data_IF_305290331320
#
_entry.id   IF_305290331320
#
_cell.length_a   1.000
_cell.length_b   1.000
_cell.length_c   1.000
_cell.angle_alpha   90.00
_cell.angle_beta   90.00
_cell.angle_gamma   90.00
#
_symmetry.space_group_name_H-M   'P 1'
#
loop_
_entity.id
_entity.type
_entity.pdbx_description
1 polymer ?
#
# COMPACT_ATOMS: atom_id res chain seq x y z
N UNK A 1 22.13 -23.85 14.92
CA UNK A 1 21.74 -24.66 13.94
C UNK A 1 22.64 -26.10 13.62
N UNK A 2 21.30 -27.24 13.81
CA UNK A 2 22.06 -28.78 13.85
C UNK A 2 21.96 -28.64 12.26
N UNK A 3 21.36 -28.41 11.42
CA UNK A 3 20.67 -28.80 9.96
C UNK A 3 21.78 -28.88 9.07
N UNK A 4 23.01 -28.01 9.47
CA UNK A 4 24.14 -28.71 8.58
C UNK A 4 24.95 -29.67 9.06
N UNK A 5 24.91 -30.28 10.34
CA UNK A 5 25.85 -31.29 10.65
C UNK A 5 25.54 -32.64 10.46
N UNK A 6 26.82 -33.11 10.27
CA UNK A 6 27.19 -34.59 9.21
C UNK A 6 25.89 -34.93 8.45
N UNK A 7 25.69 -34.19 7.15
CA UNK A 7 25.53 -34.53 6.28
C UNK A 7 26.29 -34.70 4.70
N UNK A 8 26.43 -35.63 4.37
CA UNK A 8 26.85 -36.43 3.34
C UNK A 8 26.67 -35.84 2.03
N UNK A 9 25.67 -35.69 1.56
CA UNK A 9 24.96 -34.95 0.24
C UNK A 9 25.17 -33.45 0.11
N UNK A 10 26.65 -32.87 -0.14
CA UNK A 10 26.81 -31.75 -0.47
C UNK A 10 25.95 -30.63 -1.43
N UNK A 11 25.93 -31.33 -2.69
CA UNK A 11 25.71 -31.03 -4.11
C UNK A 11 23.81 -31.28 -3.53
N UNK A 12 23.41 -31.77 -3.00
CA UNK A 12 22.18 -31.75 -2.90
C UNK A 12 21.38 -30.99 -1.27
N UNK A 13 22.16 -30.44 -0.60
CA UNK A 13 22.13 -29.59 0.13
C UNK A 13 22.05 -28.31 -0.70
N UNK A 14 22.96 -28.20 -1.40
CA UNK A 14 23.27 -27.11 -1.48
C UNK A 14 22.54 -26.44 -2.47
N UNK A 15 21.61 -27.65 -3.95
CA UNK A 15 20.47 -27.54 -4.71
C UNK A 15 19.56 -26.68 -4.13
N UNK A 16 18.76 -27.95 -3.09
CA UNK A 16 17.91 -27.58 -2.25
C UNK A 16 17.55 -26.25 -1.36
N UNK A 17 18.68 -25.52 -0.72
CA UNK A 17 18.26 -24.61 -0.01
C UNK A 17 18.89 -23.40 -0.89
N UNK A 18 20.24 -23.56 -1.69
CA UNK A 18 20.34 -22.25 -2.59
C UNK A 18 19.17 -22.51 -3.90
N UNK A 19 18.39 -23.07 -4.07
CA UNK A 19 17.33 -23.34 -4.67
C UNK A 19 16.05 -22.52 -4.09
N UNK A 20 15.71 -23.24 -3.35
CA UNK A 20 14.82 -22.31 -2.26
C UNK A 20 15.05 -20.65 -2.67
N UNK A 21 16.32 -20.36 -1.72
CA UNK A 21 16.68 -19.05 -1.18
C UNK A 21 16.72 -18.09 -2.66
N UNK A 22 16.81 -18.60 -4.00
CA UNK A 22 16.64 -17.80 -4.97
C UNK A 22 15.50 -17.22 -5.51
N UNK A 23 14.47 -18.37 -5.02
CA UNK A 23 12.93 -18.54 -5.67
C UNK A 23 12.21 -17.54 -4.87
N UNK A 24 12.66 -17.65 -3.54
CA UNK A 24 12.31 -16.77 -2.22
C UNK A 24 12.91 -15.01 -2.44
N UNK A 25 14.19 -15.29 -2.91
CA UNK A 25 14.62 -13.78 -2.84
C UNK A 25 14.60 -12.87 -4.31
N UNK A 26 13.60 -13.65 -5.32
CA UNK A 26 13.27 -13.16 -6.65
C UNK A 26 11.64 -13.43 -6.12
N UNK A 27 11.21 -12.94 -5.22
CA UNK A 27 9.34 -13.66 -4.80
C UNK A 27 8.80 -12.21 -6.21
N UNK A 28 9.74 -10.75 -6.17
CA UNK A 28 8.74 -10.29 -7.23
C UNK A 28 8.75 -10.48 -8.83
N UNK A 29 9.17 -11.80 -9.31
CA UNK A 29 9.54 -12.54 -10.51
C UNK A 29 8.74 -14.14 -10.24
N UNK A 30 9.20 -15.10 -9.24
CA UNK A 30 9.00 -16.20 -9.13
C UNK A 30 7.21 -15.95 -8.75
N UNK A 31 6.96 -15.49 -7.70
CA UNK A 31 5.24 -15.37 -7.87
C UNK A 31 4.70 -14.34 -8.19
N UNK A 32 4.87 -13.26 -9.24
CA UNK A 32 4.15 -12.35 -10.08
C UNK A 32 3.25 -12.99 -10.61
N UNK A 33 2.96 -14.18 -11.15
CA UNK A 33 1.97 -14.75 -11.93
C UNK A 33 0.71 -14.95 -10.82
N UNK A 34 0.75 -15.14 -9.72
CA UNK A 34 -0.03 -15.29 -8.81
C UNK A 34 -1.11 -14.15 -8.25
N UNK A 35 -2.76 -14.01 -8.91
CA UNK A 35 -3.19 -13.08 -8.92
C UNK A 35 -3.67 -12.72 -7.66
N UNK A 36 -2.89 -11.89 -6.62
CA UNK A 36 -3.41 -11.50 -5.24
C UNK A 36 -2.10 -10.32 -5.23
N UNK A 37 -2.42 -9.45 -5.20
CA UNK A 37 -2.19 -8.25 -4.85
C UNK A 37 -1.61 -7.60 -3.30
N UNK A 38 -3.06 -7.59 -3.28
CA UNK A 38 -3.67 -7.23 -1.46
C UNK A 38 -4.54 -7.91 -0.98
N UNK A 39 -4.36 -8.57 0.45
CA UNK A 39 -5.14 -9.26 0.92
C UNK A 39 -6.39 -8.06 1.78
N UNK A 40 -7.04 -7.70 1.22
CA UNK A 40 -8.01 -6.75 1.54
C UNK A 40 -9.16 -7.66 0.58
N UNK A 41 -10.77 -7.43 1.01
CA UNK A 41 -11.71 -8.21 0.70
C UNK A 41 -12.23 -7.39 -0.67
N UNK A 42 -11.92 -6.29 -0.46
CA UNK A 42 -12.56 -5.84 -2.11
C UNK A 42 -11.52 -5.84 -3.14
N UNK A 43 -10.38 -5.94 -3.08
CA UNK A 43 -9.17 -6.71 -4.03
C UNK A 43 -9.34 -8.11 -4.38
N UNK A 44 -9.33 -8.81 -3.53
CA UNK A 44 -10.20 -10.56 -3.57
C UNK A 44 -10.96 -10.62 -4.40
N UNK A 45 -12.55 -9.35 -4.21
CA UNK A 45 -13.13 -9.57 -4.73
C UNK A 45 -13.38 -8.97 -6.49
N UNK A 46 -12.75 -8.35 -6.38
CA UNK A 46 -12.29 -6.85 -7.98
C UNK A 46 -11.48 -8.45 -9.14
N UNK A 47 -10.41 -8.80 -8.01
CA UNK A 47 -9.23 -9.86 -8.72
C UNK A 47 -9.76 -11.13 -9.47
N UNK A 48 -9.76 -11.50 -10.92
CA UNK A 48 -10.29 -12.83 -11.07
C UNK A 48 -9.27 -13.67 -10.53
N UNK A 49 -9.68 -15.12 -10.03
CA UNK A 49 -8.74 -15.78 -9.92
C UNK A 49 -8.57 -15.99 -8.30
N UNK A 50 -7.81 -15.00 -7.45
CA UNK A 50 -7.47 -14.32 -6.41
C UNK A 50 -7.85 -15.61 -5.16
N UNK A 51 -9.31 -15.32 -5.13
CA UNK A 51 -9.96 -16.57 -4.48
C UNK A 51 -9.33 -17.81 -4.10
N UNK A 52 -9.51 -18.15 -5.92
CA UNK A 52 -8.32 -19.52 -5.70
C UNK A 52 -7.12 -19.63 -5.35
N UNK A 53 -6.59 -18.99 -6.24
CA UNK A 53 -5.06 -19.01 -5.75
C UNK A 53 -4.60 -18.96 -4.15
N UNK A 54 -5.50 -18.00 -3.43
CA UNK A 54 -5.38 -17.84 -2.14
C UNK A 54 -5.75 -19.20 -1.41
N UNK A 55 -6.89 -20.15 -1.73
CA UNK A 55 -7.37 -21.23 -0.96
C UNK A 55 -6.26 -22.19 -1.34
N UNK A 56 -5.27 -22.57 -2.48
CA UNK A 56 -4.38 -22.92 -3.12
C UNK A 56 -3.01 -23.02 -1.90
N UNK A 57 -2.77 -21.71 -2.06
CA UNK A 57 -1.72 -20.87 -0.78
C UNK A 57 -1.69 -21.67 0.43
N UNK A 58 -3.18 -21.15 0.92
CA UNK A 58 -3.50 -21.72 2.43
C UNK A 58 -3.09 -23.37 2.49
N UNK A 59 -3.98 -24.45 1.10
CA UNK A 59 -3.83 -25.51 1.22
C UNK A 59 -2.39 -26.46 1.16
N UNK A 60 -1.47 -26.05 0.83
CA UNK A 60 -0.35 -26.01 0.17
C UNK A 60 0.54 -25.85 1.65
N UNK A 61 0.49 -24.50 2.28
CA UNK A 61 1.02 -24.34 3.80
C UNK A 61 0.49 -24.92 4.63
N UNK A 62 -0.99 -25.56 4.82
CA UNK A 62 -1.74 -26.70 5.76
C UNK A 62 -1.20 -27.77 5.60
N UNK A 63 -1.03 -28.25 4.81
CA UNK A 63 -0.01 -29.64 4.31
C UNK A 63 1.35 -30.05 4.68
N UNK A 64 2.44 -28.38 4.35
CA UNK A 64 3.67 -28.11 4.78
C UNK A 64 3.36 -28.54 6.85
N UNK A 65 2.35 -27.78 7.10
CA UNK A 65 2.38 -27.52 8.36
C UNK A 65 2.57 -29.24 9.27
N UNK A 66 1.44 -29.87 8.37
CA UNK A 66 1.16 -31.41 9.09
C UNK A 66 2.30 -31.99 8.75
N UNK A 67 3.27 -31.91 7.93
CA UNK A 67 4.25 -32.47 7.66
C UNK A 67 5.60 -32.19 8.37
N UNK A 68 5.59 -30.91 8.41
CA UNK A 68 6.63 -30.68 9.86
C UNK A 68 6.45 -31.33 10.88
N UNK A 69 4.84 -30.98 11.71
CA UNK A 69 4.28 -30.69 12.65
C UNK A 69 4.95 -32.63 13.36
N UNK A 70 4.35 -33.46 11.92
CA UNK A 70 4.33 -34.88 12.11
C UNK A 70 6.39 -35.44 12.32
N UNK A 71 7.30 -34.77 11.70
CA UNK A 71 8.50 -35.31 11.73
C UNK A 71 9.00 -34.30 12.68
N UNK A 72 8.60 -33.09 13.83
CA UNK A 72 8.94 -32.78 15.28
C UNK A 72 8.18 -33.44 16.31
N UNK A 73 7.16 -34.69 15.98
CA UNK A 73 6.98 -35.12 16.55
C UNK A 73 7.45 -36.74 16.92
N UNK A 74 8.48 -37.43 15.82
CA UNK A 74 8.70 -38.18 15.48
C UNK A 74 10.13 -37.80 16.67
N UNK A 75 11.00 -36.52 16.14
CA UNK A 75 12.14 -36.01 17.37
C UNK A 75 11.90 -35.94 18.33
N UNK A 76 10.38 -35.81 19.12
CA UNK A 76 10.09 -35.48 20.38
C UNK A 76 10.20 -34.32 20.49
N UNK A 77 10.42 -33.47 19.53
CA UNK A 77 10.47 -31.79 19.80
C UNK A 77 9.39 -30.87 19.66
N UNK A 78 8.16 -32.05 19.62
CA UNK A 78 7.26 -31.00 19.33
C UNK A 78 6.73 -30.04 19.96
N UNK A 79 6.34 -30.31 21.12
CA UNK A 79 6.18 -29.93 22.35
C UNK A 79 6.86 -28.53 22.72
N UNK A 80 8.46 -28.42 22.25
CA UNK A 80 9.32 -27.07 22.40
C UNK A 80 9.04 -26.43 21.66
N UNK A 81 8.57 -26.50 19.79
CA UNK A 81 8.27 -25.87 19.35
C UNK A 81 6.63 -25.20 18.97
N UNK A 82 6.05 -25.96 19.66
CA UNK A 82 4.92 -25.51 20.41
C UNK A 82 4.40 -24.47 21.43
N UNK A 83 5.76 -24.96 22.16
CA UNK A 83 5.78 -23.45 23.41
C UNK A 83 6.40 -22.30 22.71
N UNK A 84 7.24 -22.47 21.54
CA UNK A 84 7.81 -21.45 20.95
C UNK A 84 6.71 -20.40 19.38
N UNK A 85 6.14 -21.44 19.49
CA UNK A 85 5.02 -20.24 18.50
C UNK A 85 3.92 -20.11 19.79
N UNK A 86 3.80 -20.43 20.31
CA UNK A 86 2.57 -19.94 21.85
C UNK A 86 3.18 -18.36 21.91
N UNK A 87 4.38 -18.51 22.49
CA UNK A 87 5.31 -16.94 22.56
C UNK A 87 5.40 -16.20 21.77
N UNK A 88 5.56 -16.29 19.74
CA UNK A 88 5.06 -15.57 19.27
C UNK A 88 3.38 -15.46 18.85
N UNK A 89 2.62 -16.12 19.20
CA UNK A 89 1.46 -15.84 19.28
C UNK A 89 0.81 -15.00 20.53
N UNK A 90 1.70 -15.08 21.75
CA UNK A 90 1.11 -14.48 22.83
C UNK A 90 1.66 -12.72 22.59
N UNK A 91 3.07 -12.85 21.87
CA UNK A 91 3.46 -11.37 21.40
C UNK A 91 2.58 -10.32 20.35
N UNK A 92 2.40 -11.66 19.53
CA UNK A 92 1.06 -10.69 18.22
C UNK A 92 -0.48 -10.60 19.21
N UNK A 93 -0.29 -10.71 20.24
CA UNK A 93 -1.38 -10.21 20.87
C UNK A 93 -1.11 -9.37 21.60
N UNK A 94 0.02 -9.51 22.23
CA UNK A 94 0.01 -8.05 23.11
C UNK A 94 0.42 -6.83 22.03
N UNK A 95 0.97 -7.01 20.93
CA UNK A 95 0.63 -6.07 19.47
C UNK A 95 -0.64 -5.66 19.18
N UNK A 96 -1.49 -6.43 19.56
CA UNK A 96 -2.91 -6.48 18.95
C UNK A 96 -3.60 -5.36 20.14
N UNK A 97 -3.27 -5.44 21.32
CA UNK A 97 -3.77 -4.55 22.57
C UNK A 97 -3.19 -3.13 22.36
N UNK A 98 -2.07 -2.95 22.17
CA UNK A 98 -1.75 -1.73 21.83
C UNK A 98 -2.36 -0.82 20.80
N UNK A 99 -3.00 0.07 21.36
CA UNK A 99 -4.42 1.21 20.94
C UNK A 99 -3.87 1.97 19.61
N UNK A 100 -4.52 2.49 19.03
CA UNK A 100 -4.22 3.67 17.75
C UNK A 100 -3.14 2.81 17.18
N UNK A 101 -2.82 2.01 17.29
CA UNK A 101 -1.79 1.31 15.77
C UNK A 101 -2.65 -0.02 14.84
N UNK A 102 -1.99 -0.54 13.84
CA UNK A 102 -2.82 -1.58 13.47
C UNK A 102 -1.44 -2.46 13.02
N UNK A 103 -1.82 -4.10 13.12
CA UNK A 103 -0.91 -5.00 12.70
C UNK A 103 -0.73 -4.84 11.21
N UNK A 104 0.82 -5.07 10.69
CA UNK A 104 0.96 -4.67 9.62
C UNK A 104 2.03 -6.03 9.14
N UNK A 105 1.94 -7.37 9.13
CA UNK A 105 2.76 -8.19 8.57
C UNK A 105 3.41 -8.26 7.50
N UNK A 106 4.46 -7.65 7.05
CA UNK A 106 5.09 -8.32 5.90
C UNK A 106 5.66 -9.32 5.91
N UNK A 107 5.69 -9.71 4.96
CA UNK A 107 5.89 -11.55 4.53
C UNK A 107 7.61 -11.44 4.99
N UNK A 108 8.27 -10.62 5.12
CA UNK A 108 9.78 -10.84 6.17
C UNK A 108 9.75 -11.31 7.48
N UNK A 109 8.51 -10.66 8.01
CA UNK A 109 8.40 -11.27 9.15
C UNK A 109 7.66 -12.81 9.59
N UNK A 110 6.96 -13.19 8.89
CA UNK A 110 6.26 -14.31 8.63
C UNK A 110 7.39 -15.04 8.24
N UNK A 111 8.39 -15.09 7.88
CA UNK A 111 9.60 -15.87 7.22
C UNK A 111 10.22 -16.04 8.44
N UNK A 112 10.58 -15.11 9.51
CA UNK A 112 11.28 -15.05 10.26
C UNK A 112 10.12 -15.87 11.30
N UNK A 113 9.15 -15.96 11.61
CA UNK A 113 8.61 -16.30 12.28
C UNK A 113 8.13 -18.02 11.73
N UNK A 114 7.89 -18.22 11.00
CA UNK A 114 7.94 -19.90 10.27
C UNK A 114 9.72 -20.46 10.19
N UNK A 115 10.30 -19.84 10.13
CA UNK A 115 11.78 -20.18 9.95
C UNK A 115 12.09 -21.17 11.12
N UNK A 116 11.78 -21.09 12.44
CA UNK A 116 12.21 -22.06 13.33
C UNK A 116 11.49 -23.55 13.25
N UNK A 117 10.37 -23.42 12.33
CA UNK A 117 9.60 -24.41 12.45
C UNK A 117 10.28 -25.67 11.16
N UNK A 118 10.99 -25.25 10.54
CA UNK A 118 11.99 -25.95 9.28
C UNK A 118 12.99 -26.56 9.79
N UNK A 119 13.66 -26.38 11.01
CA UNK A 119 14.91 -27.04 11.32
C UNK A 119 14.90 -28.62 11.81
N UNK A 120 14.34 -29.44 10.64
CA UNK A 120 14.33 -30.39 10.70
C UNK A 120 15.33 -30.69 9.66
N UNK A 121 15.75 -31.89 9.98
CA UNK A 121 16.66 -32.25 8.28
C UNK A 121 16.18 -33.56 7.68
N UNK A 122 14.95 -32.97 7.00
CA UNK A 122 14.60 -33.11 5.80
C UNK A 122 14.87 -32.50 4.49
N UNK A 123 14.88 -33.04 3.19
CA UNK A 123 15.07 -32.27 2.27
C UNK A 123 14.12 -31.04 2.01
N UNK A 124 12.68 -31.48 2.25
CA UNK A 124 11.75 -30.72 2.11
C UNK A 124 12.46 -29.02 3.07
N UNK A 125 12.49 -29.43 3.93
CA UNK A 125 12.75 -28.48 5.29
C UNK A 125 14.25 -27.49 5.01
N UNK A 126 15.14 -28.09 4.12
CA UNK A 126 16.18 -27.20 3.75
C UNK A 126 16.09 -26.16 2.52
N UNK A 127 14.93 -27.01 1.76
CA UNK A 127 14.17 -26.17 0.60
C UNK A 127 13.33 -25.07 1.16
N UNK A 128 12.74 -25.10 2.13
CA UNK A 128 11.70 -24.23 3.16
C UNK A 128 12.64 -23.20 3.46
N UNK A 129 13.60 -23.58 4.30
CA UNK A 129 14.58 -22.56 5.09
C UNK A 129 15.16 -21.23 3.93
N UNK A 130 15.49 -22.14 2.85
CA UNK A 130 15.93 -21.03 1.86
C UNK A 130 15.25 -20.40 1.32
N UNK A 131 13.91 -21.05 0.94
CA UNK A 131 12.87 -20.38 0.30
C UNK A 131 12.47 -19.16 1.54
N UNK A 132 12.15 -19.14 2.97
CA UNK A 132 12.15 -18.58 3.68
C UNK A 132 13.24 -17.41 3.88
N UNK A 133 14.39 -17.67 4.13
CA UNK A 133 15.54 -16.68 3.97
C UNK A 133 14.99 -16.08 2.79
N UNK A 134 15.30 -16.61 1.89
CA UNK A 134 15.15 -15.64 0.65
C UNK A 134 13.89 -14.39 0.75
N UNK A 135 12.49 -14.69 0.98
CA UNK A 135 12.02 -14.42 1.56
C UNK A 135 12.22 -13.20 2.51
N UNK A 136 12.97 -13.37 3.10
CA UNK A 136 13.44 -12.17 4.55
C UNK A 136 13.70 -11.30 3.59
N UNK A 137 15.00 -11.93 2.85
CA UNK A 137 16.12 -10.63 1.97
C UNK A 137 15.12 -9.89 1.25
N UNK A 138 14.15 -10.68 0.76
CA UNK A 138 13.36 -10.13 -0.55
C UNK A 138 12.37 -8.62 -0.10
N UNK A 139 11.81 -9.12 1.37
CA UNK A 139 11.13 -8.07 2.09
C UNK A 139 11.82 -7.19 2.63
N UNK A 140 12.89 -7.15 3.30
CA UNK A 140 13.90 -6.60 3.72
C UNK A 140 14.69 -5.35 2.61
N UNK A 141 14.67 -5.94 1.74
CA UNK A 141 15.19 -5.22 0.46
C UNK A 141 14.17 -4.39 0.21
N UNK A 142 12.79 -4.66 0.11
CA UNK A 142 11.39 -3.69 -0.19
C UNK A 142 11.30 -2.59 0.92
N UNK A 143 10.82 -3.28 1.90
CA UNK A 143 10.42 -2.02 2.78
C UNK A 143 11.16 -2.00 3.94
N UNK A 144 12.99 -1.91 4.18
CA UNK A 144 13.15 -2.28 4.61
C UNK A 144 13.27 -2.90 6.25
N UNK A 145 13.37 -2.44 7.16
CA UNK A 145 13.19 -3.13 8.66
C UNK A 145 11.70 -2.50 9.33
N UNK A 146 10.72 -2.45 8.43
CA UNK A 146 9.07 -1.45 8.64
C UNK A 146 8.73 -2.66 9.37
N UNK A 147 8.03 -1.55 10.81
CA UNK A 147 7.66 -1.81 12.10
C UNK A 147 6.51 -3.01 11.79
N UNK A 148 6.37 -3.76 12.87
CA UNK A 148 4.88 -5.04 12.66
C UNK A 148 4.10 -4.05 13.42
N UNK A 149 3.81 -2.93 14.16
CA UNK A 149 2.55 -2.01 14.02
C UNK A 149 2.82 -0.67 13.55
N UNK A 150 2.46 -0.15 12.76
CA UNK A 150 1.78 1.08 12.00
C UNK A 150 0.55 1.46 12.44
N UNK A 151 0.71 2.95 12.52
CA UNK A 151 -0.64 3.79 12.42
C UNK A 151 -0.84 3.64 11.52
N UNK A 152 -2.26 4.22 11.19
CA UNK A 152 -3.71 3.95 10.63
C UNK A 152 -3.37 4.91 9.40
N UNK A 153 -2.41 6.22 9.72
CA UNK A 153 -1.96 7.06 8.96
C UNK A 153 -0.87 6.36 8.03
N UNK A 154 0.34 5.91 8.60
CA UNK A 154 1.27 5.67 7.83
C UNK A 154 0.78 3.69 6.85
N UNK A 155 -0.11 3.32 7.29
CA UNK A 155 -0.99 2.09 6.50
C UNK A 155 -1.65 3.29 5.43
N UNK A 156 -2.12 3.89 5.79
CA UNK A 156 -2.83 5.02 4.76
C UNK A 156 -2.06 5.03 3.54
N UNK A 157 -0.87 5.11 3.70
CA UNK A 157 0.09 5.99 3.15
C UNK A 157 -0.62 7.13 2.14
N UNK A 158 -0.23 6.87 0.87
CA UNK A 158 -1.03 8.03 -0.17
C UNK A 158 -1.98 7.85 -0.88
N UNK A 159 -2.93 6.57 -0.11
CA UNK A 159 -4.57 6.25 0.43
C UNK A 159 -5.11 7.31 0.48
N UNK A 160 -6.73 7.43 0.13
CA UNK A 160 -7.63 8.49 0.16
C UNK A 160 -8.09 8.72 1.61
N UNK A 161 -7.95 10.06 2.16
CA UNK A 161 -8.26 10.34 3.46
C UNK A 161 -10.18 10.19 3.39
N UNK A 162 -10.50 9.95 2.34
CA UNK A 162 -12.38 10.50 2.28
C UNK A 162 -12.85 11.89 3.09
N UNK A 163 -11.79 12.84 2.69
CA UNK A 163 -12.13 14.29 2.89
C UNK A 163 -12.82 15.12 2.00
N UNK A 164 -13.52 16.02 2.64
CA UNK A 164 -13.81 16.98 1.51
C UNK A 164 -13.24 17.61 1.02
N UNK A 165 -12.92 17.54 -0.21
CA UNK A 165 -12.19 18.53 -1.44
C UNK A 165 -13.09 19.76 -1.84
N UNK A 166 -12.19 20.54 -2.11
CA UNK A 166 -12.52 22.23 -2.66
C UNK A 166 -13.18 22.20 -4.22
N UNK A 167 -14.57 22.82 -3.73
CA UNK A 167 -15.68 23.02 -4.66
C UNK A 167 -15.28 24.34 -5.79
N UNK A 168 -15.02 24.15 -7.07
CA UNK A 168 -14.77 25.43 -7.63
C UNK A 168 -15.83 25.92 -8.47
N UNK A 169 -16.01 27.25 -8.60
CA UNK A 169 -16.91 27.58 -9.61
C UNK A 169 -16.42 27.10 -11.01
N UNK A 170 -17.18 27.52 -12.55
CA UNK A 170 -16.74 27.25 -13.87
C UNK A 170 -15.14 28.40 -13.64
N UNK A 171 -14.14 28.13 -14.74
CA UNK A 171 -13.62 28.91 -14.20
C UNK A 171 -13.46 30.36 -15.48
N UNK A 172 -12.48 31.34 -14.93
CA UNK A 172 -12.75 31.87 -16.10
C UNK A 172 -11.20 32.49 -16.86
N UNK A 173 -11.44 32.15 -18.09
CA UNK A 173 -10.39 31.93 -19.20
C UNK A 173 -10.65 32.68 -20.02
N UNK A 174 -9.12 33.54 -20.14
CA UNK A 174 -8.85 34.72 -20.53
C UNK A 174 -7.71 34.30 -21.77
N UNK A 175 -7.75 34.82 -22.93
CA UNK A 175 -6.92 34.43 -23.87
C UNK A 175 -6.35 35.66 -24.40
N UNK A 176 -4.84 36.02 -24.34
CA UNK A 176 -4.05 37.58 -24.79
C UNK A 176 -3.53 36.72 -26.11
N UNK A 177 -2.43 37.83 -26.86
CA UNK A 177 -2.03 37.30 -27.94
C UNK A 177 -0.82 36.26 -27.36
N UNK A 178 -0.23 36.54 -25.99
CA UNK A 178 1.41 35.78 -25.90
C UNK A 178 0.83 34.88 -24.91
N UNK A 179 -0.51 35.37 -23.86
CA UNK A 179 -0.37 34.42 -22.87
C UNK A 179 -1.92 33.80 -22.80
N UNK A 180 -2.07 32.71 -21.99
CA UNK A 180 -3.71 32.33 -21.94
C UNK A 180 -3.70 32.04 -20.09
N UNK A 181 -4.68 32.72 -19.71
CA UNK A 181 -5.02 32.59 -18.40
C UNK A 181 -5.81 31.71 -17.90
N UNK A 182 -5.95 30.93 -16.93
CA UNK A 182 -7.11 30.35 -16.46
C UNK A 182 -7.25 31.03 -14.91
N UNK A 183 -8.70 31.50 -14.21
CA UNK A 183 -8.83 31.57 -13.04
C UNK A 183 -9.70 30.59 -12.19
N UNK A 184 -9.31 30.06 -11.34
CA UNK A 184 -10.35 29.04 -10.12
C UNK A 184 -10.75 30.18 -9.26
N UNK A 185 -12.27 30.45 -8.97
CA UNK A 185 -12.55 30.75 -8.23
C UNK A 185 -13.30 29.76 -6.81
N UNK A 186 -12.95 29.30 -5.53
CA UNK A 186 -13.45 28.48 -4.60
C UNK A 186 -14.80 29.03 -4.43
N UNK A 187 -16.16 27.72 -4.41
CA UNK A 187 -17.37 27.86 -4.45
C UNK A 187 -17.84 27.89 -2.95
N UNK A 188 -17.00 26.87 -1.99
CA UNK A 188 -16.77 27.28 -0.69
C UNK A 188 -16.44 27.98 -0.17
N UNK A 189 -17.57 28.85 0.83
CA UNK A 189 -16.40 29.64 1.81
C UNK A 189 -15.72 29.29 2.24
N UNK A 190 -14.91 29.18 2.90
CA UNK A 190 -13.39 28.41 3.46
C UNK A 190 -14.09 28.33 4.73
N UNK A 191 -14.23 27.20 4.56
CA UNK A 191 -14.94 26.52 6.23
C UNK A 191 -13.80 27.24 7.15
N UNK A 192 -14.38 27.50 8.83
CA UNK A 192 -13.00 27.31 9.66
C UNK A 192 -12.43 26.08 10.15
N UNK A 193 -12.57 24.94 9.33
CA UNK A 193 -11.82 23.75 9.72
C UNK A 193 -10.80 23.32 8.81
N UNK A 194 -10.63 24.53 7.90
CA UNK A 194 -9.35 24.15 6.96
C UNK A 194 -8.24 25.42 7.05
N UNK A 195 -7.06 25.33 6.95
CA UNK A 195 -5.96 26.50 7.06
C UNK A 195 -5.74 26.79 5.54
N UNK A 196 -5.64 25.92 4.73
CA UNK A 196 -5.20 26.37 3.66
C UNK A 196 -6.05 25.44 2.15
N UNK A 197 -5.34 26.25 1.20
CA UNK A 197 -5.94 25.54 -0.30
C UNK A 197 -4.74 24.80 -0.94
N UNK A 198 -4.53 23.53 -1.18
CA UNK A 198 -3.19 23.66 -2.18
C UNK A 198 -3.70 23.22 -3.64
N UNK A 199 -3.05 23.35 -4.58
CA UNK A 199 -3.21 23.33 -6.22
C UNK A 199 -1.58 22.49 -6.58
N UNK A 200 -1.81 21.57 -7.61
CA UNK A 200 -0.99 21.14 -8.29
C UNK A 200 -1.61 21.30 -9.66
N UNK A 201 -0.69 21.29 -10.35
CA UNK A 201 -0.56 21.70 -11.89
C UNK A 201 0.87 20.80 -12.56
N UNK A 202 -0.15 19.53 -13.45
CA UNK A 202 0.30 18.45 -13.65
C UNK A 202 1.40 17.75 -12.41
N UNK A 203 0.33 17.18 -11.59
CA UNK A 203 0.83 16.75 -10.50
C UNK A 203 2.26 17.53 -9.67
N UNK A 204 2.49 18.66 -9.84
CA UNK A 204 3.94 19.44 -9.02
C UNK A 204 3.02 21.00 -8.22
N UNK A 205 3.05 20.64 -7.02
CA UNK A 205 2.30 21.58 -5.69
C UNK A 205 2.93 22.88 -6.30
N UNK A 206 1.75 24.00 -6.94
CA UNK A 206 2.05 25.49 -7.72
C UNK A 206 1.49 26.04 -6.51
N UNK A 207 0.71 26.18 -5.92
CA UNK A 207 0.05 27.04 -5.01
C UNK A 207 -0.46 26.47 -3.77
N UNK A 208 -0.43 27.69 -2.70
CA UNK A 208 -0.68 26.83 -1.54
C UNK A 208 -1.18 28.28 -0.32
N UNK A 209 -2.22 28.44 -0.72
CA UNK A 209 -2.84 29.70 -0.01
C UNK A 209 -3.33 29.41 1.40
N UNK A 210 -2.88 30.78 2.15
CA UNK A 210 -3.57 30.52 3.92
C UNK A 210 -4.21 31.04 3.59
N UNK A 211 -5.74 30.15 4.28
CA UNK A 211 -6.95 30.93 4.05
C UNK A 211 -7.01 32.38 5.79
N UNK A 212 -6.22 32.37 5.82
CA UNK A 212 -5.69 33.69 7.01
C UNK A 212 -5.59 34.56 7.03
N UNK A 213 -3.93 34.44 5.63
CA UNK A 213 -3.29 35.59 5.42
C UNK A 213 -3.68 36.11 3.63
N UNK A 214 -4.26 35.06 3.32
CA UNK A 214 -4.86 35.67 1.65
C UNK A 214 -6.07 35.30 1.40
N UNK A 215 -7.07 35.97 1.96
CA UNK A 215 -8.47 35.37 1.50
C UNK A 215 -9.12 35.75 0.25
N UNK A 216 -8.26 35.71 -0.72
CA UNK A 216 -8.34 35.80 -2.34
C UNK A 216 -8.64 34.47 -2.60
N UNK A 217 -9.83 34.68 -3.09
CA UNK A 217 -11.09 33.47 -3.03
C UNK A 217 -10.70 32.54 -4.50
N UNK A 218 -9.76 32.98 -5.33
CA UNK A 218 -9.30 32.55 -6.53
C UNK A 218 -7.60 32.11 -6.55
N UNK A 219 -7.13 31.37 -7.48
CA UNK A 219 -5.71 31.08 -7.77
C UNK A 219 -6.03 31.49 -9.49
N UNK A 220 -4.85 32.17 -9.98
CA UNK A 220 -4.40 32.45 -11.52
C UNK A 220 -3.41 31.55 -11.57
N UNK A 221 -3.72 31.09 -13.33
CA UNK A 221 -2.21 30.21 -13.27
C UNK A 221 -2.12 30.85 -15.33
N UNK A 222 -0.96 31.23 -15.33
CA UNK A 222 -0.46 31.38 -16.57
C UNK A 222 0.21 30.44 -17.91
N UNK A 223 -0.36 30.51 -18.91
CA UNK A 223 0.75 29.42 -19.92
C UNK A 223 0.59 30.38 -21.14
N UNK A 224 2.04 30.31 -21.59
CA UNK A 224 2.19 31.03 -23.12
C UNK A 224 1.36 30.42 -24.20
N UNK A 225 0.56 31.43 -25.01
CA UNK A 225 -0.39 30.83 -25.71
C UNK A 225 0.06 29.77 -26.73
N UNK A 226 1.02 29.51 -27.02
CA UNK A 226 2.05 28.71 -28.08
C UNK A 226 1.98 27.27 -27.24
N UNK A 227 1.72 27.19 -26.04
CA UNK A 227 1.72 25.55 -25.38
C UNK A 227 0.65 24.90 -26.04
N UNK A 228 0.90 23.72 -26.69
CA UNK A 228 -0.14 22.76 -27.17
C UNK A 228 -0.41 21.50 -26.23
N UNK A 229 0.41 21.61 -25.08
CA UNK A 229 -0.01 20.57 -24.13
C UNK A 229 -1.20 20.65 -23.67
N UNK A 230 -2.07 19.66 -22.76
CA UNK A 230 -3.00 19.84 -22.12
C UNK A 230 -2.27 19.88 -20.91
N UNK A 231 -2.84 21.20 -19.75
CA UNK A 231 -2.51 21.05 -18.13
C UNK A 231 -3.35 20.65 -17.34
N UNK A 232 -3.09 19.48 -16.28
CA UNK A 232 -3.72 19.18 -15.40
C UNK A 232 -3.64 19.78 -13.50
N UNK A 233 -5.06 19.86 -13.53
CA UNK A 233 -5.13 20.40 -12.20
C UNK A 233 -6.06 19.81 -11.12
N UNK A 234 -5.54 19.55 -9.82
CA UNK A 234 -5.64 19.32 -8.64
C UNK A 234 -6.15 20.26 -7.34
N UNK A 235 -7.27 19.87 -6.66
CA UNK A 235 -7.82 20.90 -5.53
C UNK A 235 -7.80 19.93 -4.35
N UNK A 236 -6.95 20.48 -3.46
CA UNK A 236 -6.88 20.03 -1.90
C UNK A 236 -7.14 21.10 -0.97
N UNK A 237 -7.61 20.52 -0.02
CA UNK A 237 -8.21 21.48 1.47
C UNK A 237 -6.50 21.02 2.20
N UNK A 238 -6.52 21.81 2.89
CA UNK A 238 -5.10 21.79 4.30
C UNK A 238 -5.42 21.60 5.80
N UNK A 239 -5.18 21.37 6.32
CA UNK A 239 -5.45 21.03 7.74
C UNK A 239 -3.87 20.88 8.64
N UNK A 240 -3.74 21.84 9.48
CA UNK A 240 -2.87 21.45 10.50
C UNK A 240 -1.47 21.19 9.29
N UNK A 241 -1.20 22.00 8.88
CA UNK A 241 -0.08 21.61 7.62
C UNK A 241 0.18 20.24 6.90
N UNK A 242 -0.58 19.56 7.22
CA UNK A 242 -1.40 18.60 5.93
C UNK A 242 -2.10 18.77 4.46
N UNK A 243 -1.38 18.58 3.39
CA UNK A 243 -2.75 18.27 2.79
C UNK A 243 -3.63 16.89 2.69
N UNK A 244 -4.94 17.33 2.72
CA UNK A 244 -5.95 16.08 2.31
C UNK A 244 -6.50 16.12 0.88
N UNK A 245 -7.33 15.26 0.85
CA UNK A 245 -7.38 14.95 -0.63
C UNK A 245 -7.81 15.16 -1.69
N UNK A 246 -7.07 14.69 -2.73
CA UNK A 246 -7.01 15.60 -4.02
C UNK A 246 -8.45 15.37 -5.10
N UNK A 247 -9.20 16.66 -5.87
CA UNK A 247 -10.06 16.23 -6.28
C UNK A 247 -9.76 15.28 -7.54
N UNK A 248 -10.29 14.70 -8.73
CA UNK A 248 -10.38 14.28 -9.96
C UNK A 248 -9.64 15.82 -10.59
N UNK A 249 -8.57 14.65 -11.68
CA UNK A 249 -8.30 15.56 -12.12
C UNK A 249 -8.87 17.02 -13.30
N UNK A 250 -9.24 17.96 -13.23
CA UNK A 250 -9.29 18.98 -14.13
C UNK A 250 -8.51 19.21 -15.29
N UNK A 251 -9.15 19.50 -16.55
CA UNK A 251 -7.97 19.31 -17.96
C UNK A 251 -8.39 20.65 -18.34
N UNK A 252 -7.69 21.59 -18.50
CA UNK A 252 -7.33 22.79 -19.30
C UNK A 252 -6.77 22.36 -20.64
N UNK A 253 -7.49 22.07 -21.24
CA UNK A 253 -6.97 21.92 -23.03
C UNK A 253 -6.25 22.92 -24.06
N UNK A 254 -5.63 22.52 -24.96
CA UNK A 254 -4.63 23.40 -25.63
C UNK A 254 -6.06 23.88 -26.92
N UNK A 255 -7.10 23.80 -27.05
CA UNK A 255 -8.27 24.25 -27.80
C UNK A 255 -8.81 25.37 -26.13
N UNK A 256 -8.18 25.95 -25.32
CA UNK A 256 -8.55 26.17 -24.27
C UNK A 256 -10.06 26.22 -23.63
N UNK A 257 -10.30 24.77 -23.82
CA UNK A 257 -11.53 24.37 -22.89
C UNK A 257 -11.30 23.68 -21.71
N UNK A 258 -12.12 23.81 -20.75
CA UNK A 258 -11.95 23.44 -19.63
C UNK A 258 -12.86 21.82 -19.61
N UNK A 259 -12.54 21.24 -19.09
CA UNK A 259 -13.39 20.18 -18.38
C UNK A 259 -13.22 19.32 -17.09
N UNK A 260 -13.71 19.28 -15.78
CA UNK A 260 -13.67 18.17 -14.91
C UNK A 260 -14.67 17.53 -15.06
N UNK A 261 -14.44 16.41 -14.16
CA UNK A 261 -15.75 15.31 -13.98
C UNK A 261 -16.31 16.11 -12.61
N UNK A 262 -17.47 15.86 -12.58
CA UNK A 262 -18.05 16.48 -11.02
C UNK A 262 -18.47 15.54 -10.90
N UNK A 263 -17.84 14.89 -9.52
CA UNK A 263 -18.34 14.25 -8.26
C UNK A 263 -19.66 15.09 -7.75
N UNK A 264 -21.21 14.29 -8.76
CA UNK A 264 -22.21 14.57 -8.19
C UNK A 264 -22.35 14.60 -6.85
N UNK A 265 -22.64 15.77 -6.11
CA UNK A 265 -22.79 15.06 -4.32
C UNK A 265 -24.34 14.91 -4.14
N UNK A 266 -24.41 14.23 -3.96
CA UNK A 266 -25.40 12.93 -3.10
C UNK A 266 -26.25 14.28 -2.64
N UNK A 267 -27.05 14.45 -3.65
CA UNK A 267 -28.70 15.48 -3.40
C UNK A 267 -29.13 14.57 -2.38
N UNK A 268 -29.31 15.18 -1.40
CA UNK A 268 -30.30 14.48 -0.09
C UNK A 268 -31.62 14.58 -0.80
N UNK A 269 -32.60 13.46 -1.36
CA UNK A 269 -33.82 13.21 -1.28
C UNK A 269 -34.65 13.97 -0.35
N UNK A 270 -35.05 15.18 -0.28
CA UNK A 270 -36.05 15.82 0.22
C UNK A 270 -37.06 16.39 -0.56
N UNK A 271 -37.34 15.61 -1.26
CA UNK A 271 -38.91 16.10 -1.19
C UNK A 271 -39.71 14.62 -1.48
N UNK A 272 -40.51 13.67 -1.07
CA UNK A 272 -41.50 13.02 -1.11
C UNK A 272 -42.25 12.30 -0.18
N UNK A 273 -43.34 12.98 -0.18
CA UNK A 273 -44.68 12.71 0.88
C UNK A 273 -44.74 11.33 1.37
#
# INVERSE_FOLDING_TARGET
MRTLRDLEAQIEKTIFWLGGFWIGALSNYTFDWIPIRRLTSDDLEQQPGAKFALVGIIAVIFVIVIQQMYCFFLERRLLQYLKLYGLFLAGILVCLSVPGVDLRLHHYILALVLLPGTTIQTRSSLFYQGLLLGLFVNGVARWGFASILETPEALRGDGLLHTEKPSIHDPIISSGVDKATIIFVWANKQSTVFDAVSVLVNDVERYRGNARETPSANFTWERPAVVSAPEYFRFAFMRDGQTLDYSPAGTWFANRSWNMEHMMGIEQDTRGR
#
